data_IF_148556875038
#
_entry.id   IF_148556875038
#
_cell.length_a   1.000
_cell.length_b   1.000
_cell.length_c   1.000
_cell.angle_alpha   90.00
_cell.angle_beta   90.00
_cell.angle_gamma   90.00
#
_symmetry.space_group_name_H-M   'P 1'
#
loop_
_entity.id
_entity.type
_entity.pdbx_description
1 polymer ?
#
# COMPACT_ATOMS: atom_id res chain seq x y z
N UNK A 1 -21.35 12.31 0.14
CA UNK A 1 -19.46 13.25 0.11
C UNK A 1 -18.66 11.93 0.15
N UNK A 2 -18.10 12.05 -1.21
CA UNK A 2 -17.20 10.64 -1.83
C UNK A 2 -15.85 10.66 -1.90
N UNK A 3 -15.25 10.16 -1.39
CA UNK A 3 -13.45 9.76 -0.84
C UNK A 3 -13.23 9.75 -2.35
N UNK A 4 -11.57 10.12 -2.71
CA UNK A 4 -11.32 10.00 -3.85
C UNK A 4 -10.96 8.41 -4.44
N UNK A 5 -11.28 7.38 -3.36
CA UNK A 5 -11.24 6.19 -3.48
C UNK A 5 -12.51 5.87 -4.17
N UNK A 6 -13.55 6.30 -3.76
CA UNK A 6 -14.95 6.50 -4.10
C UNK A 6 -15.17 6.38 -5.70
N UNK A 7 -14.19 7.14 -5.86
CA UNK A 7 -14.64 7.62 -7.50
C UNK A 7 -13.59 6.99 -8.80
N UNK A 8 -13.28 5.98 -8.47
CA UNK A 8 -12.56 4.82 -9.13
C UNK A 8 -13.75 4.01 -9.90
N UNK A 9 -14.60 4.85 -10.11
CA UNK A 9 -15.59 3.47 -11.09
C UNK A 9 -15.63 2.14 -11.90
N UNK A 10 -14.23 2.12 -12.35
CA UNK A 10 -14.25 0.92 -12.52
C UNK A 10 -13.97 -0.42 -11.71
N UNK A 11 -13.92 -0.34 -10.05
CA UNK A 11 -13.74 -1.01 -9.21
C UNK A 11 -14.28 -0.89 -8.20
N UNK A 12 -14.84 -1.83 -7.30
CA UNK A 12 -15.81 -1.37 -6.00
C UNK A 12 -15.31 -1.02 -4.89
N UNK A 13 -14.30 -0.33 -4.93
CA UNK A 13 -13.39 0.23 -3.81
C UNK A 13 -14.34 1.14 -2.87
N UNK A 14 -14.43 0.16 -1.58
CA UNK A 14 -14.56 0.80 -0.30
C UNK A 14 -13.72 1.36 1.05
N UNK A 15 -13.85 2.81 1.25
CA UNK A 15 -12.75 3.27 2.01
C UNK A 15 -13.55 2.90 3.70
N UNK A 16 -13.15 2.69 4.27
CA UNK A 16 -13.09 2.24 5.83
C UNK A 16 -12.44 2.51 6.73
N UNK A 17 -13.07 4.42 7.15
CA UNK A 17 -12.07 4.49 8.37
C UNK A 17 -12.45 4.27 9.27
N UNK A 18 -11.59 4.48 10.38
CA UNK A 18 -11.17 4.29 11.66
C UNK A 18 -10.92 2.89 12.13
N UNK A 19 -10.70 2.33 13.09
CA UNK A 19 -9.75 1.31 14.15
C UNK A 19 -9.95 0.08 12.98
N UNK A 20 -9.64 -0.12 12.44
CA UNK A 20 -9.47 -1.52 11.20
C UNK A 20 -8.95 -2.13 11.34
N UNK A 21 -9.40 -3.90 11.73
CA UNK A 21 -8.34 -4.73 12.06
C UNK A 21 -8.18 -5.79 10.94
N UNK A 22 -6.90 -5.60 10.15
CA UNK A 22 -6.64 -6.76 9.16
C UNK A 22 -7.15 -8.06 9.04
N UNK A 23 -7.41 -8.27 8.69
CA UNK A 23 -7.98 -9.55 7.94
C UNK A 23 -6.97 -10.50 7.41
N UNK A 24 -6.05 -9.74 6.89
CA UNK A 24 -4.80 -10.45 6.24
C UNK A 24 -3.80 -10.78 7.07
N UNK A 25 -3.93 -10.74 8.15
CA UNK A 25 -2.76 -10.88 8.92
C UNK A 25 -3.31 -12.04 10.44
N UNK A 26 -2.42 -12.98 10.63
CA UNK A 26 -2.68 -13.90 11.22
C UNK A 26 -3.14 -13.20 12.79
N UNK A 27 -1.90 -12.46 13.10
CA UNK A 27 -2.25 -11.88 14.75
C UNK A 27 -3.10 -10.38 14.62
N UNK A 28 -3.89 -10.04 15.27
CA UNK A 28 -4.24 -8.73 15.54
C UNK A 28 -4.01 -7.63 15.17
N UNK A 29 -3.96 -7.34 13.75
CA UNK A 29 -3.10 -5.68 13.55
C UNK A 29 -4.22 -5.05 13.34
N UNK A 30 -4.30 -3.67 13.79
CA UNK A 30 -4.73 -2.67 13.37
C UNK A 30 -4.53 -1.33 13.29
N UNK A 31 -5.43 -0.72 12.02
CA UNK A 31 -4.72 0.51 11.42
C UNK A 31 -5.60 1.87 11.44
N UNK A 32 -5.53 2.88 11.11
CA UNK A 32 -6.62 3.88 11.17
C UNK A 32 -7.36 4.26 10.43
N UNK A 33 -7.11 3.30 8.86
CA UNK A 33 -8.37 3.12 8.01
C UNK A 33 -7.73 2.37 7.22
N UNK A 34 -8.76 1.65 6.04
CA UNK A 34 -8.45 0.35 5.15
C UNK A 34 -9.24 0.83 3.83
N UNK A 35 -9.07 0.69 3.01
CA UNK A 35 -9.49 0.35 1.45
C UNK A 35 -9.75 -1.00 0.89
N UNK A 36 -10.84 -1.60 0.74
CA UNK A 36 -10.84 -3.05 0.48
C UNK A 36 -11.23 -3.10 -1.11
N UNK A 37 -11.33 -3.88 -1.84
CA UNK A 37 -11.52 -3.81 -3.60
C UNK A 37 -12.21 -5.34 -3.80
N UNK A 38 -13.77 -5.36 -3.38
CA UNK A 38 -14.63 -6.75 -3.51
C UNK A 38 -14.14 -7.51 -2.33
N UNK A 39 -14.23 -7.27 -1.40
CA UNK A 39 -13.55 -7.96 0.08
C UNK A 39 -12.42 -8.49 -0.22
N UNK A 40 -10.84 -7.58 -0.64
CA UNK A 40 -9.48 -7.79 -0.64
C UNK A 40 -9.62 -6.46 -0.02
N UNK A 41 -8.66 -6.71 1.24
CA UNK A 41 -7.35 -5.34 1.92
C UNK A 41 -6.66 -5.13 0.15
N UNK A 42 -6.69 -3.83 0.31
CA UNK A 42 -5.71 -3.03 -0.75
C UNK A 42 -4.55 -1.88 -0.49
N UNK A 43 -5.39 -1.45 0.16
CA UNK A 43 -4.57 -0.43 1.16
C UNK A 43 -4.32 -0.18 2.62
N UNK A 44 -3.56 0.67 2.97
CA UNK A 44 -4.00 0.72 4.76
C UNK A 44 -3.60 2.12 4.88
N UNK A 45 -3.67 3.16 5.93
CA UNK A 45 -3.89 4.40 6.48
C UNK A 45 -3.07 4.34 7.63
N UNK A 46 -2.31 4.80 8.68
CA UNK A 46 -2.34 5.07 9.53
C UNK A 46 -1.71 6.43 9.99
N UNK A 47 -1.91 6.80 10.94
CA UNK A 47 -1.51 7.88 11.72
C UNK A 47 -0.48 8.04 12.91
N UNK A 48 0.33 8.51 12.53
CA UNK A 48 1.79 8.46 13.80
C UNK A 48 1.23 9.52 15.00
N UNK A 49 0.21 9.29 15.84
CA UNK A 49 -0.28 9.70 16.77
C UNK A 49 -1.14 11.30 16.78
N UNK A 50 -1.17 12.02 17.91
CA UNK A 50 -2.26 13.23 17.77
C UNK A 50 -0.94 14.51 16.71
N UNK A 51 -1.76 15.17 16.06
CA UNK A 51 -1.35 16.13 15.09
C UNK A 51 -0.29 16.78 16.03
N UNK A 52 0.72 17.29 15.81
CA UNK A 52 2.15 17.64 16.36
C UNK A 52 2.97 16.81 17.62
N UNK A 53 2.86 15.53 17.68
CA UNK A 53 3.82 15.02 18.57
C UNK A 53 4.91 14.63 17.72
N UNK A 54 6.14 14.74 18.68
CA UNK A 54 7.42 14.72 18.36
C UNK A 54 7.82 13.39 18.66
N UNK A 55 7.73 12.19 18.35
CA UNK A 55 8.52 11.09 18.59
C UNK A 55 8.72 10.54 17.85
N UNK A 56 10.13 10.79 17.66
CA UNK A 56 10.49 9.47 16.47
C UNK A 56 10.44 8.08 16.61
N UNK A 57 10.52 7.85 17.68
CA UNK A 57 10.19 6.04 18.38
C UNK A 57 8.82 6.13 17.75
N UNK A 58 8.09 6.46 18.19
CA UNK A 58 6.36 6.27 17.34
C UNK A 58 6.45 6.09 16.05
N UNK A 59 6.83 7.42 15.48
CA UNK A 59 7.10 7.53 14.54
C UNK A 59 7.28 6.53 12.61
N UNK A 60 8.75 6.12 13.93
CA UNK A 60 9.16 4.88 13.19
C UNK A 60 8.74 3.61 14.07
N UNK A 61 8.02 3.37 14.34
CA UNK A 61 7.17 2.16 15.06
C UNK A 61 6.09 2.06 13.86
N UNK A 62 5.18 3.18 13.80
CA UNK A 62 4.15 3.39 13.05
C UNK A 62 4.31 2.84 11.50
N UNK A 63 5.84 3.36 10.84
CA UNK A 63 6.35 3.23 9.70
C UNK A 63 6.26 1.79 9.74
N UNK A 64 6.96 0.96 10.32
CA UNK A 64 7.37 -0.42 10.25
C UNK A 64 6.02 -1.16 10.31
N UNK A 65 4.72 -0.85 11.19
CA UNK A 65 3.19 -0.94 11.15
C UNK A 65 3.63 -0.95 10.31
N UNK A 66 2.99 0.05 9.31
CA UNK A 66 2.40 -0.15 8.19
C UNK A 66 3.05 -0.84 7.13
N UNK A 67 4.50 -0.86 7.00
CA UNK A 67 5.00 -1.91 6.45
C UNK A 67 4.99 -3.38 6.85
N UNK A 68 4.59 -4.11 7.79
CA UNK A 68 4.29 -4.86 8.45
C UNK A 68 2.59 -5.16 8.26
N UNK A 69 1.44 -4.43 8.10
CA UNK A 69 0.53 -4.61 7.37
C UNK A 69 0.41 -4.66 5.80
N UNK A 70 1.20 -3.42 5.03
CA UNK A 70 0.65 -3.79 3.93
C UNK A 70 1.09 -5.53 3.41
N UNK A 71 2.74 -5.63 4.01
CA UNK A 71 3.07 -7.80 3.74
C UNK A 71 2.18 -8.37 4.10
N UNK A 72 1.30 -8.86 4.94
CA UNK A 72 0.37 -9.09 4.81
C UNK A 72 -0.52 -9.19 3.76
N UNK A 73 -1.14 -7.49 3.60
CA UNK A 73 -1.94 -7.77 2.39
C UNK A 73 -1.77 -8.73 1.41
N UNK A 74 -0.27 -8.04 0.90
CA UNK A 74 0.58 -8.67 0.17
C UNK A 74 0.51 -10.38 0.17
N UNK A 75 1.22 -10.73 0.93
CA UNK A 75 1.21 -12.18 1.20
C UNK A 75 -0.06 -12.60 0.97
N UNK A 76 -0.82 -12.35 1.86
CA UNK A 76 -2.53 -13.16 1.49
C UNK A 76 -2.74 -12.98 -0.17
N UNK A 77 -2.62 -11.99 -0.93
CA UNK A 77 -3.42 -12.00 -1.98
C UNK A 77 -2.33 -13.11 -2.91
N UNK A 78 -0.85 -13.20 -2.67
CA UNK A 78 -0.31 -13.99 -3.56
C UNK A 78 -0.63 -15.68 -2.73
N UNK A 79 -1.13 -16.03 -1.50
CA UNK A 79 -1.50 -17.60 -1.25
C UNK A 79 -2.56 -17.07 -1.67
N UNK A 80 -4.05 -16.23 -1.93
CA UNK A 80 -5.43 -16.30 -2.30
C UNK A 80 -5.64 -16.89 -3.70
N UNK A 81 -4.76 -16.25 -4.48
CA UNK A 81 -4.59 -16.58 -6.13
C UNK A 81 -3.24 -16.77 -6.21
N UNK A 82 -3.26 -18.25 -5.58
CA UNK A 82 -1.71 -18.69 -5.83
C UNK A 82 -1.12 -19.05 -7.06
N UNK A 83 -2.23 -19.86 -8.04
CA UNK A 83 -2.02 -20.16 -9.04
C UNK A 83 -2.27 -18.68 -10.36
N UNK A 84 -2.37 -17.96 -10.11
CA UNK A 84 -1.51 -16.37 -10.65
C UNK A 84 -0.17 -16.99 -11.60
N UNK A 85 -0.05 -16.01 -12.58
CA UNK A 85 0.96 -15.16 -13.21
C UNK A 85 1.93 -15.25 -12.38
N UNK A 86 3.32 -15.85 -12.78
CA UNK A 86 4.39 -15.13 -12.51
C UNK A 86 4.64 -13.42 -12.59
N UNK A 87 4.64 -13.26 -14.18
CA UNK A 87 4.81 -12.02 -14.74
C UNK A 87 3.11 -11.06 -13.86
N UNK A 88 2.31 -11.59 -13.77
CA UNK A 88 0.94 -10.81 -13.27
C UNK A 88 1.59 -10.51 -12.40
N UNK A 89 1.40 -11.80 -11.40
CA UNK A 89 1.65 -10.83 -9.88
C UNK A 89 2.92 -10.23 -9.57
N UNK A 90 3.46 -10.49 -10.35
CA UNK A 90 5.10 -9.53 -10.00
C UNK A 90 5.23 -8.03 -10.26
N UNK A 91 3.55 -7.84 -11.32
CA UNK A 91 3.27 -6.39 -11.01
C UNK A 91 2.13 -5.69 -9.90
N UNK A 92 2.07 -6.91 -9.03
CA UNK A 92 1.59 -6.17 -7.80
C UNK A 92 2.24 -5.53 -6.82
N UNK A 93 1.64 -4.32 -6.34
CA UNK A 93 2.14 -2.84 -5.92
C UNK A 93 0.89 -2.91 -5.01
N UNK A 94 1.26 -2.95 -3.56
CA UNK A 94 0.41 -2.39 -2.49
C UNK A 94 0.72 -0.86 -1.79
N UNK A 95 -0.58 -0.21 -2.36
CA UNK A 95 0.11 1.08 -1.50
C UNK A 95 -0.21 1.28 -0.55
N UNK A 96 0.36 2.14 0.86
CA UNK A 96 0.23 2.15 1.86
C UNK A 96 0.25 4.22 2.07
N UNK A 97 -0.33 4.46 3.02
CA UNK A 97 -0.06 5.76 3.58
C UNK A 97 0.24 5.73 5.02
N UNK A 98 0.95 6.75 5.28
CA UNK A 98 1.26 7.08 6.24
C UNK A 98 1.28 8.55 7.00
N UNK A 99 0.53 9.38 7.53
CA UNK A 99 0.23 10.63 8.34
C UNK A 99 1.63 10.86 9.30
N UNK A 100 2.61 11.42 9.16
CA UNK A 100 3.53 11.82 10.44
C UNK A 100 4.10 13.61 10.45
N UNK A 101 3.74 14.18 11.44
CA UNK A 101 4.38 15.43 11.90
C UNK A 101 3.79 16.56 10.74
N UNK A 102 3.14 16.26 10.26
CA UNK A 102 1.87 17.14 9.82
C UNK A 102 1.94 16.96 7.99
N UNK A 103 2.77 15.99 7.50
CA UNK A 103 3.41 15.30 6.29
C UNK A 103 2.18 13.95 5.46
N UNK A 104 2.35 14.00 4.88
CA UNK A 104 1.43 12.51 4.60
C UNK A 104 2.53 11.99 3.33
N UNK A 105 2.57 10.86 3.65
CA UNK A 105 3.43 10.09 2.68
C UNK A 105 2.90 8.93 2.26
N UNK A 106 3.25 8.69 0.41
CA UNK A 106 2.45 7.81 0.00
C UNK A 106 3.88 6.64 -0.16
N UNK A 107 3.63 5.50 0.06
CA UNK A 107 4.81 4.54 -0.18
C UNK A 107 3.60 3.06 -0.67
N UNK A 108 4.44 2.53 -1.60
CA UNK A 108 4.49 1.08 -2.51
C UNK A 108 5.18 -0.11 -2.05
N UNK A 109 4.42 -1.05 -1.37
CA UNK A 109 4.90 -2.66 -1.52
C UNK A 109 5.21 -3.41 -2.41
N UNK A 110 6.29 -3.80 -2.94
CA UNK A 110 6.50 -4.76 -3.94
C UNK A 110 7.35 -6.15 -3.62
N UNK A 111 7.40 -6.82 -4.88
CA UNK A 111 8.35 -8.40 -4.48
C UNK A 111 9.09 -7.98 -5.61
N UNK A 112 10.47 -8.05 -5.12
CA UNK A 112 11.95 -7.50 -6.07
C UNK A 112 12.51 -8.91 -6.25
N UNK A 113 11.94 -10.28 -5.36
CA UNK A 113 12.64 -11.73 -5.84
C UNK A 113 12.21 -12.54 -4.73
N UNK A 114 12.25 -13.61 -4.97
CA UNK A 114 11.25 -13.98 -4.23
C UNK A 114 11.85 -14.28 -2.36
N UNK A 115 11.05 -13.65 -1.75
CA UNK A 115 10.57 -13.64 -0.45
C UNK A 115 11.30 -12.43 0.08
N UNK A 116 12.13 -11.69 -1.03
CA UNK A 116 12.62 -10.14 -0.92
C UNK A 116 11.42 -9.49 -1.11
N UNK A 117 11.15 -8.03 -0.34
CA UNK A 117 10.26 -6.81 -0.23
C UNK A 117 11.10 -5.91 -0.69
N UNK A 118 10.19 -4.61 -0.66
CA UNK A 118 10.50 -3.64 -1.63
C UNK A 118 9.52 -2.46 -1.06
N UNK A 119 9.76 -1.73 0.13
CA UNK A 119 8.59 -0.49 0.05
C UNK A 119 9.33 1.01 -0.24
N UNK A 120 9.03 1.56 -1.38
CA UNK A 120 9.35 2.68 -1.94
C UNK A 120 9.01 3.88 -1.37
N UNK A 121 9.27 4.69 -1.33
CA UNK A 121 8.19 5.95 -1.00
C UNK A 121 7.87 6.64 -2.32
N UNK A 122 6.59 6.85 -2.82
CA UNK A 122 5.96 7.26 -3.80
C UNK A 122 5.87 8.93 -4.07
N UNK A 123 5.35 9.09 -3.08
CA UNK A 123 5.50 10.76 -2.48
C UNK A 123 5.34 11.37 -1.46
N UNK A 124 5.61 12.29 -1.20
CA UNK A 124 5.57 12.97 -0.36
C UNK A 124 4.71 14.63 -0.21
N UNK A 125 4.08 14.96 0.88
CA UNK A 125 3.47 16.53 0.82
C UNK A 125 2.99 17.01 2.10
N UNK A 126 3.31 17.75 2.41
CA UNK A 126 2.73 18.97 3.67
C UNK A 126 1.66 19.35 3.43
N UNK A 127 0.75 19.01 5.01
CA UNK A 127 -0.96 19.05 4.94
C UNK A 127 -1.22 20.83 4.78
N UNK A 128 -1.47 21.13 3.97
CA UNK A 128 -2.17 22.78 3.81
C UNK A 128 -2.89 23.01 5.01
N UNK A 129 -2.79 24.09 5.98
CA UNK A 129 -3.10 24.34 6.87
C UNK A 129 -4.14 25.77 6.09
N UNK A 130 -3.83 26.21 5.30
CA UNK A 130 -4.62 27.99 4.90
C UNK A 130 -4.52 27.62 3.23
N UNK A 131 -5.78 28.13 3.09
CA UNK A 131 -5.86 28.39 1.21
C UNK A 131 -4.79 28.73 0.41
N UNK A 132 -4.01 29.86 1.39
CA UNK A 132 -2.75 30.35 0.93
C UNK A 132 -1.57 29.72 0.08
N UNK A 133 -1.76 28.97 1.23
CA UNK A 133 -0.72 27.65 0.86
C UNK A 133 -0.59 26.95 -0.55
N UNK A 134 -1.04 27.35 -1.46
CA UNK A 134 -0.92 26.61 -2.77
C UNK A 134 -0.55 25.72 -3.76
N UNK A 135 0.79 25.85 -3.49
CA UNK A 135 1.84 24.55 -3.27
C UNK A 135 1.62 23.44 -2.96
N UNK A 136 1.16 23.21 -1.08
CA UNK A 136 0.74 22.30 -0.58
C UNK A 136 -0.53 22.13 -0.91
N UNK A 137 -1.35 22.38 -1.10
CA UNK A 137 -2.75 22.29 -1.73
C UNK A 137 -2.74 21.17 -3.35
N UNK A 138 -1.59 21.87 -4.27
CA UNK A 138 -1.65 21.45 -5.53
C UNK A 138 -0.18 19.87 -4.96
N UNK A 139 0.53 19.49 -4.16
CA UNK A 139 0.98 18.49 -4.06
C UNK A 139 0.04 17.65 -2.91
N UNK A 140 -0.53 18.09 -2.16
CA UNK A 140 -1.24 17.26 -1.63
C UNK A 140 -3.13 16.66 -2.56
N UNK A 141 -3.10 17.20 -3.80
CA UNK A 141 -3.81 16.69 -4.88
C UNK A 141 -3.09 16.01 -5.82
N UNK A 142 -1.40 15.63 -5.96
CA UNK A 142 -0.78 15.23 -6.94
C UNK A 142 -0.92 13.67 -5.84
N UNK A 143 -0.61 13.89 -4.29
CA UNK A 143 -0.60 12.54 -3.46
C UNK A 143 -2.49 11.87 -3.97
N UNK A 144 -2.98 12.51 -3.65
CA UNK A 144 -4.29 11.75 -4.48
C UNK A 144 -4.37 11.22 -5.40
N UNK A 145 -3.93 11.82 -6.70
CA UNK A 145 -4.10 11.08 -7.53
C UNK A 145 -3.30 10.22 -7.60
N UNK A 146 -1.91 10.33 -7.43
CA UNK A 146 -0.92 9.18 -7.33
C UNK A 146 -1.57 7.72 -6.26
N UNK A 147 -2.32 8.08 -5.26
CA UNK A 147 -2.89 7.11 -4.48
C UNK A 147 -3.75 6.27 -5.26
N UNK A 148 -5.15 7.23 -6.13
CA UNK A 148 -5.85 6.61 -6.57
C UNK A 148 -5.28 5.70 -8.34
N UNK A 149 -4.02 6.49 -8.66
CA UNK A 149 -3.45 5.15 -9.70
C UNK A 149 -3.25 4.05 -9.36
N UNK A 150 -2.44 4.41 -7.66
CA UNK A 150 -1.84 3.26 -7.50
C UNK A 150 -2.89 2.10 -7.11
N UNK A 151 -3.75 2.72 -6.85
CA UNK A 151 -4.89 1.66 -6.13
C UNK A 151 -5.84 0.79 -7.68
N UNK A 152 -6.02 1.66 -8.40
CA UNK A 152 -6.56 1.43 -9.96
C UNK A 152 -5.60 -0.11 -10.32
N UNK A 153 -4.06 0.25 -10.11
CA UNK A 153 -3.42 -0.47 -10.89
C UNK A 153 -3.30 -2.15 -9.68
N UNK A 154 -3.14 -1.97 -9.04
CA UNK A 154 -3.20 -2.84 -7.38
C UNK A 154 -4.71 -3.51 -7.89
N UNK A 155 -6.08 -2.90 -8.17
CA UNK A 155 -7.09 -3.89 -8.12
C UNK A 155 -7.43 -4.51 -9.17
N UNK A 156 -6.93 -3.54 -11.02
CA UNK A 156 -6.34 -4.47 -11.87
C UNK A 156 -5.78 -5.84 -12.04
N UNK A 157 -4.01 -5.67 -11.01
CA UNK A 157 -3.52 -6.42 -11.08
C UNK A 157 -3.72 -7.38 -10.16
N UNK A 158 -4.68 -7.22 -9.59
CA UNK A 158 -5.38 -8.41 -8.51
C UNK A 158 -6.47 -9.40 -9.17
N UNK A 159 -7.26 -8.70 -10.15
CA UNK A 159 -8.59 -9.42 -10.46
C UNK A 159 -7.72 -9.72 -11.83
N UNK A 160 -6.95 -9.78 -12.18
CA UNK A 160 -6.11 -10.31 -13.48
C UNK A 160 -5.27 -11.42 -12.52
N UNK A 161 -5.11 -11.91 -11.59
CA UNK A 161 -4.20 -12.91 -10.61
C UNK A 161 -5.70 -13.66 -10.53
N UNK A 162 -6.66 -13.24 -9.60
CA UNK A 162 -8.07 -13.97 -9.93
C UNK A 162 -8.61 -14.66 -10.96
N UNK A 163 -8.25 -13.83 -12.11
CA UNK A 163 -8.96 -14.94 -13.64
C UNK A 163 -7.76 -15.74 -14.05
N UNK A 164 -6.52 -15.67 -14.09
CA UNK A 164 -5.43 -16.67 -14.29
C UNK A 164 -5.63 -17.70 -13.40
N UNK A 165 -5.91 -17.49 -12.09
CA UNK A 165 -6.14 -18.51 -11.07
C UNK A 165 -7.26 -19.51 -11.09
N UNK A 166 -8.30 -18.92 -11.69
CA UNK A 166 -9.58 -19.49 -11.86
C UNK A 166 -9.68 -20.63 -12.79
N UNK A 167 -8.45 -19.70 -13.75
CA UNK A 167 -8.63 -20.60 -15.19
C UNK A 167 -7.77 -21.86 -15.42
N UNK A 168 -7.09 -21.87 -14.79
CA UNK A 168 -5.19 -22.70 -13.77
C UNK A 168 -6.12 -23.96 -13.09
N UNK A 169 -6.92 -23.81 -12.28
CA UNK A 169 -7.73 -23.80 -11.94
C UNK A 169 -8.90 -25.01 -12.17
N UNK A 170 -9.33 -24.70 -13.11
CA UNK A 170 -10.47 -25.49 -14.02
C UNK A 170 -9.39 -26.33 -15.27
N UNK A 171 -8.37 -25.81 -15.72
CA UNK A 171 -7.25 -26.52 -16.13
C UNK A 171 -6.53 -28.07 -15.69
N UNK A 172 -6.04 -27.43 -14.88
CA UNK A 172 -5.46 -28.42 -14.16
C UNK A 172 -6.47 -29.95 -13.81
N UNK A 173 -7.55 -29.39 -13.20
CA UNK A 173 -8.44 -30.30 -12.83
C UNK A 173 -9.00 -31.05 -14.14
N UNK A 174 -9.31 -30.72 -15.56
CA UNK A 174 -9.54 -31.64 -16.54
C UNK A 174 -8.42 -31.70 -17.08
N UNK A 175 -7.12 -31.78 -17.15
CA UNK A 175 -5.82 -32.27 -17.82
C UNK A 175 -5.36 -33.04 -16.77
N UNK A 176 -5.40 -32.83 -15.18
CA UNK A 176 -4.74 -33.50 -14.25
C UNK A 176 -2.97 -33.58 -14.47
N UNK A 177 -2.84 -32.24 -15.06
CA UNK A 177 -1.33 -31.70 -15.08
C UNK A 177 -1.07 -30.69 -14.03
N UNK A 178 -0.22 -30.85 -13.42
CA UNK A 178 0.46 -29.81 -12.82
C UNK A 178 1.47 -29.10 -13.00
N UNK A 179 1.78 -28.01 -13.66
CA UNK A 179 2.73 -27.62 -14.58
C UNK A 179 3.38 -26.42 -14.48
N UNK A 180 2.68 -25.77 -13.30
CA UNK A 180 2.74 -24.24 -12.48
C UNK A 180 3.39 -24.48 -11.09
N UNK A 181 4.19 -23.40 -10.81
CA UNK A 181 4.53 -23.36 -9.67
C UNK A 181 3.82 -22.04 -8.83
N UNK A 182 3.62 -22.59 -7.33
CA UNK A 182 2.06 -21.72 -7.05
C UNK A 182 3.05 -20.70 -6.19
N UNK A 183 2.73 -19.67 -6.41
CA UNK A 183 2.97 -18.12 -5.87
C UNK A 183 2.68 -17.83 -4.63
N UNK A 184 3.10 -18.92 -3.35
CA UNK A 184 2.71 -18.97 -2.37
C UNK A 184 4.25 -19.43 -1.64
N UNK A 185 4.91 -20.24 -2.46
CA UNK A 185 6.36 -20.31 -2.48
C UNK A 185 7.32 -19.50 -2.47
N UNK A 186 6.76 -17.93 -3.23
CA UNK A 186 7.25 -16.67 -3.67
C UNK A 186 7.33 -15.83 -2.46
N UNK A 187 6.62 -15.64 -1.63
CA UNK A 187 6.02 -15.22 0.06
C UNK A 187 6.51 -15.62 1.13
N UNK A 188 6.93 -15.02 1.94
CA UNK A 188 7.03 -15.92 3.33
C UNK A 188 5.50 -16.14 3.89
N UNK A 189 5.59 -17.09 4.88
CA UNK A 189 4.64 -17.80 5.62
C UNK A 189 4.39 -17.28 7.12
N UNK A 190 5.60 -16.79 7.37
CA UNK A 190 6.19 -16.43 8.74
C UNK A 190 6.21 -15.46 8.93
N UNK A 191 5.79 -14.11 9.00
CA UNK A 191 5.71 -12.73 9.43
C UNK A 191 5.57 -12.37 10.77
N UNK A 192 6.11 -12.22 11.96
CA UNK A 192 5.87 -12.03 13.24
C UNK A 192 5.93 -10.32 13.03
N UNK A 193 4.77 -9.92 14.49
CA UNK A 193 4.46 -8.80 14.00
C UNK A 193 5.47 -8.13 14.77
N UNK A 194 5.95 -7.16 14.76
CA UNK A 194 6.67 -5.84 15.52
C UNK A 194 6.38 -5.84 16.89
N UNK A 195 7.26 -5.33 17.58
CA UNK A 195 6.75 -5.31 19.34
C UNK A 195 7.50 -3.91 19.10
N UNK A 196 6.66 -3.02 20.04
CA UNK A 196 6.86 -1.87 20.10
C UNK A 196 8.30 -1.53 21.27
N UNK A 197 8.79 -0.78 20.72
CA UNK A 197 10.33 -0.40 21.91
C UNK A 197 10.86 0.61 21.47
N UNK A 198 12.21 0.34 22.29
CA UNK A 198 13.20 1.90 21.99
C UNK A 198 14.17 1.21 20.61
N UNK A 199 14.31 2.23 20.06
CA UNK A 199 15.39 2.16 18.64
C UNK A 199 14.57 2.26 17.31
N UNK A 200 13.39 2.05 17.50
CA UNK A 200 12.78 2.58 15.61
C UNK A 200 12.97 3.98 14.52
N UNK A 201 13.50 4.78 16.32
CA UNK A 201 13.61 6.10 15.25
C UNK A 201 14.36 5.81 14.37
N UNK A 202 15.45 5.28 14.22
CA UNK A 202 16.28 4.64 13.46
C UNK A 202 16.03 4.19 12.00
N UNK A 203 14.69 3.10 12.59
CA UNK A 203 14.26 3.17 10.80
C UNK A 203 13.61 3.70 10.50
N UNK A 204 13.63 4.78 10.69
CA UNK A 204 13.13 5.85 10.08
C UNK A 204 13.60 6.71 8.59
N UNK A 205 13.72 6.34 7.29
CA UNK A 205 14.00 6.65 6.40
C UNK A 205 14.53 7.98 6.31
N UNK A 206 15.94 8.16 6.39
CA UNK A 206 16.71 9.33 6.09
C UNK A 206 15.77 10.57 4.91
N UNK A 207 15.44 11.24 5.08
CA UNK A 207 15.42 12.07 3.98
C UNK A 207 16.07 12.77 3.28
N UNK A 208 16.62 12.69 2.05
CA UNK A 208 17.91 13.75 1.41
C UNK A 208 16.57 14.90 1.36
N UNK A 209 17.33 16.51 1.74
CA UNK A 209 16.93 17.10 1.29
C UNK A 209 16.49 17.14 -0.03
N UNK A 210 15.41 17.67 -0.29
CA UNK A 210 14.72 17.21 -1.70
C UNK A 210 15.36 18.80 -2.59
N UNK A 211 15.97 18.17 -3.31
CA UNK A 211 16.65 19.17 -4.65
C UNK A 211 14.91 19.62 -5.28
N UNK A 212 14.79 20.97 -5.35
CA UNK A 212 13.84 21.20 -5.25
C UNK A 212 12.81 20.78 -6.61
N UNK A 213 12.50 20.16 -6.82
CA UNK A 213 11.43 19.68 -7.43
C UNK A 213 10.69 21.42 -8.16
N UNK A 214 10.86 22.10 -8.83
CA UNK A 214 10.79 23.14 -9.44
C UNK A 214 9.44 22.36 -10.57
N UNK A 215 8.76 22.65 -10.02
CA UNK A 215 7.77 22.50 -11.19
C UNK A 215 7.40 23.90 -12.02
N UNK A 216 7.94 23.87 -13.15
CA UNK A 216 8.33 24.95 -13.81
C UNK A 216 7.02 24.63 -14.95
N UNK A 217 6.19 25.02 -14.49
CA UNK A 217 4.75 25.40 -16.06
C UNK A 217 5.03 26.01 -16.85
N UNK A 218 5.37 25.76 -18.29
CA UNK A 218 5.79 26.30 -19.54
C UNK A 218 4.48 26.94 -19.70
N UNK A 219 4.46 28.63 -19.57
CA UNK A 219 3.39 29.19 -20.38
C UNK A 219 3.18 28.73 -21.77
N UNK A 220 1.63 28.77 -21.97
CA UNK A 220 1.35 28.11 -23.48
C UNK A 220 1.40 29.50 -24.61
N UNK A 221 2.43 28.70 -25.27
CA UNK A 221 2.91 29.41 -26.24
C UNK A 221 1.75 30.24 -27.05
#
# INVERSE_FOLDING_TARGET
>A
MGFAADSVNEYDLKFIPGEYILMASKETNKVDACIIDNGMEICLLETSGKLLLRDNNKYGFDHIKCNFGSLNIFNNIYKKYYWASQETAGRLKIPFVNARHGTIHLWSLELCSPKLYCSKKVFKCVVPKAMSETNDILALGNVCWCLTSALRDAAKTIQAMKNEHNQYEIERVLSGSDNRVPLNQLVNSDTKKPTEGCGFGILIPEEKEEAEFSICFKAPN
#
